data_IF_805338180900
#
_entry.id   IF_805338180900
#
_cell.length_a   1.000
_cell.length_b   1.000
_cell.length_c   1.000
_cell.angle_alpha   90.00
_cell.angle_beta   90.00
_cell.angle_gamma   90.00
#
_symmetry.space_group_name_H-M   'P 1'
#
loop_
_entity.id
_entity.type
_entity.pdbx_description
1 polymer ?
#
# COMPACT_ATOMS: atom_id res chain seq x y z
N UNK A 1 -7.52 -2.19 13.78
CA UNK A 1 -6.90 -1.09 13.23
C UNK A 1 -7.59 -0.71 12.24
N UNK A 2 -7.15 0.61 11.03
CA UNK A 2 -8.23 0.99 9.80
C UNK A 2 -7.80 0.27 8.58
N UNK A 3 -8.37 -1.02 8.34
CA UNK A 3 -7.69 -1.85 7.00
C UNK A 3 -7.50 -0.48 5.32
N UNK A 4 -6.15 -0.44 5.12
CA UNK A 4 -5.89 0.38 3.83
C UNK A 4 -5.33 -0.69 3.34
N UNK A 5 -5.69 -0.85 1.95
CA UNK A 5 -5.58 -1.55 0.73
C UNK A 5 -5.04 -0.75 -0.19
N UNK A 6 -3.81 -1.05 -0.94
CA UNK A 6 -3.33 -0.92 -2.21
C UNK A 6 -2.94 -1.87 -3.34
N UNK A 7 -3.98 -1.31 -4.65
CA UNK A 7 -3.55 -2.24 -5.82
C UNK A 7 -2.97 -1.72 -6.79
N UNK A 8 -1.83 -2.09 -7.69
CA UNK A 8 -1.24 -1.43 -8.37
C UNK A 8 -1.52 -2.67 -9.89
N UNK A 9 -2.09 -1.91 -11.16
CA UNK A 9 -2.18 -2.63 -12.37
C UNK A 9 -0.91 -1.74 -13.86
N UNK A 10 -0.48 -2.68 -14.41
CA UNK A 10 -0.08 -1.59 -15.58
C UNK A 10 -0.67 -2.25 -16.13
N UNK A 11 -1.53 -3.43 -16.24
CA UNK A 11 -2.65 -3.52 -17.94
C UNK A 11 -4.00 -3.40 -17.28
N UNK A 12 -5.19 -2.82 -18.39
CA UNK A 12 -4.37 -2.19 -19.55
C UNK A 12 -4.17 -0.90 -19.63
N UNK A 13 -3.63 -0.55 -18.54
CA UNK A 13 -3.25 0.98 -17.89
C UNK A 13 -2.92 0.84 -16.50
N UNK A 14 -1.77 1.92 -16.50
CA UNK A 14 -1.10 1.70 -15.24
C UNK A 14 -1.69 2.54 -14.56
N UNK A 15 -2.37 2.00 -13.09
CA UNK A 15 -3.39 2.83 -12.40
C UNK A 15 -2.87 1.92 -10.93
N UNK A 16 -2.42 3.06 -10.20
CA UNK A 16 -2.40 3.03 -8.40
C UNK A 16 -3.75 3.04 -8.23
N UNK A 17 -4.31 2.19 -7.28
CA UNK A 17 -5.59 2.70 -6.29
C UNK A 17 -5.09 2.47 -4.83
N UNK A 18 -5.77 3.58 -4.01
CA UNK A 18 -5.01 3.08 -2.49
C UNK A 18 -6.51 3.47 -2.06
N UNK A 19 -7.10 2.32 -0.78
CA UNK A 19 -8.85 2.19 -0.50
C UNK A 19 -8.11 2.36 1.33
N UNK A 20 -9.02 3.21 1.42
CA UNK A 20 -9.51 3.32 3.02
C UNK A 20 -10.78 2.87 3.44
N UNK A 21 -11.03 1.96 4.40
CA UNK A 21 -12.09 1.41 4.48
C UNK A 21 -12.00 1.66 6.34
N UNK A 22 -13.23 2.19 6.48
CA UNK A 22 -13.25 2.13 7.82
C UNK A 22 -15.25 2.14 8.63
N UNK A 23 -15.25 1.94 9.50
CA UNK A 23 -16.69 2.02 9.91
C UNK A 23 -16.93 3.08 10.90
N UNK A 24 -17.35 4.00 9.91
CA UNK A 24 -18.07 5.47 10.92
C UNK A 24 -19.53 5.63 11.28
N UNK A 25 -19.63 6.67 12.17
CA UNK A 25 -20.68 7.06 12.34
C UNK A 25 -21.26 8.45 11.22
N UNK A 26 -22.94 8.17 10.66
CA UNK A 26 -22.83 9.69 9.52
C UNK A 26 -22.43 11.18 9.76
N UNK A 27 -22.33 11.47 10.82
CA UNK A 27 -22.07 12.90 11.73
C UNK A 27 -20.34 12.67 12.02
N UNK A 28 -19.75 11.88 11.50
CA UNK A 28 -18.45 11.63 12.15
C UNK A 28 -17.70 11.62 10.48
N UNK A 29 -18.54 11.63 9.69
CA UNK A 29 -17.58 11.38 8.29
C UNK A 29 -16.73 12.20 7.66
N UNK A 30 -17.22 13.58 7.65
CA UNK A 30 -16.56 14.87 7.55
C UNK A 30 -15.54 14.80 8.55
N UNK A 31 -15.17 14.83 9.82
CA UNK A 31 -14.07 15.03 10.77
C UNK A 31 -12.92 13.80 10.51
N UNK A 32 -13.72 12.29 10.08
CA UNK A 32 -12.42 10.82 9.97
C UNK A 32 -12.40 11.26 8.59
N UNK A 33 -12.78 11.91 7.51
CA UNK A 33 -11.88 11.65 5.89
C UNK A 33 -11.12 12.97 6.34
N UNK A 34 -11.30 14.01 6.94
CA UNK A 34 -10.13 15.22 7.28
C UNK A 34 -9.08 14.95 7.75
N UNK A 35 -8.87 13.96 9.04
CA UNK A 35 -8.16 13.14 9.44
C UNK A 35 -7.13 11.98 8.25
N UNK A 36 -7.85 11.48 7.93
CA UNK A 36 -7.08 10.77 6.43
C UNK A 36 -6.23 11.24 5.84
N UNK A 37 -7.06 12.77 5.28
CA UNK A 37 -6.28 13.90 4.33
C UNK A 37 -5.48 14.28 4.62
N UNK A 38 -4.98 14.49 6.06
CA UNK A 38 -4.26 14.57 7.13
C UNK A 38 -2.96 14.15 6.89
N UNK A 39 -3.43 12.66 7.19
CA UNK A 39 -2.40 11.39 7.78
C UNK A 39 -2.00 11.15 5.81
N UNK A 40 -2.70 11.19 4.97
CA UNK A 40 -1.91 10.84 3.44
C UNK A 40 -1.12 12.24 2.92
N UNK A 41 -1.31 13.73 3.85
CA UNK A 41 -0.47 14.58 3.23
C UNK A 41 0.86 14.67 4.29
N UNK A 42 0.71 14.45 5.41
CA UNK A 42 2.01 14.05 5.94
C UNK A 42 2.90 12.75 5.83
N UNK A 43 2.46 11.84 4.98
CA UNK A 43 2.87 10.93 4.06
C UNK A 43 3.95 11.26 2.98
N UNK A 44 3.02 12.01 2.09
CA UNK A 44 3.56 12.95 0.64
C UNK A 44 4.98 14.17 1.22
N UNK A 45 4.50 14.84 2.66
CA UNK A 45 5.33 15.76 3.22
C UNK A 45 6.96 14.82 4.06
N UNK A 46 6.27 13.76 4.23
CA UNK A 46 7.74 13.52 5.38
C UNK A 46 7.99 11.95 5.52
N UNK A 47 6.91 11.38 4.72
CA UNK A 47 7.14 10.04 4.87
C UNK A 47 7.20 9.45 5.97
N UNK A 48 7.47 7.77 6.47
CA UNK A 48 7.44 7.23 7.41
C UNK A 48 8.13 7.51 8.44
N UNK A 49 8.32 7.24 9.66
CA UNK A 49 9.31 7.72 10.43
C UNK A 49 10.42 6.77 10.05
N UNK A 50 12.04 6.82 10.38
CA UNK A 50 12.60 5.62 10.52
C UNK A 50 12.80 4.56 11.01
N UNK A 51 11.97 4.58 12.59
CA UNK A 51 11.75 4.09 13.34
C UNK A 51 10.59 2.36 12.62
N UNK A 52 9.54 2.84 12.12
CA UNK A 52 8.88 2.69 11.53
C UNK A 52 8.71 1.76 9.87
N UNK A 53 10.00 2.86 8.83
CA UNK A 53 10.31 1.47 7.83
C UNK A 53 11.41 0.46 8.07
N UNK A 54 12.17 0.70 9.56
CA UNK A 54 13.30 -0.18 9.89
C UNK A 54 12.01 -1.70 10.05
N UNK A 55 11.36 -1.41 10.82
CA UNK A 55 10.35 -2.30 11.46
C UNK A 55 9.99 -3.23 10.50
N UNK A 56 9.38 -2.40 8.90
CA UNK A 56 8.50 -2.99 8.19
C UNK A 56 9.53 -3.69 7.22
N UNK A 57 10.66 -3.36 6.89
CA UNK A 57 12.01 -3.75 6.29
C UNK A 57 12.06 -5.41 6.98
N UNK A 58 12.33 -5.40 8.21
CA UNK A 58 12.36 -6.48 9.27
C UNK A 58 11.27 -7.31 9.18
N UNK A 59 9.81 -7.21 9.04
CA UNK A 59 8.85 -7.54 9.31
C UNK A 59 8.59 -8.65 7.78
N UNK A 60 9.00 -7.59 6.30
CA UNK A 60 9.17 -8.00 5.27
C UNK A 60 10.40 -9.02 4.62
N UNK A 61 11.14 -8.79 5.40
CA UNK A 61 12.28 -9.81 5.51
C UNK A 61 11.83 -10.89 6.44
N UNK A 62 11.26 -11.45 7.19
CA UNK A 62 11.19 -12.44 7.98
C UNK A 62 10.17 -12.99 7.08
N UNK A 63 8.63 -12.38 6.94
CA UNK A 63 7.31 -12.84 5.82
C UNK A 63 8.10 -13.76 4.59
N UNK A 64 9.23 -12.77 4.21
CA UNK A 64 9.75 -13.54 2.92
C UNK A 64 10.47 -14.81 3.28
N UNK A 65 11.48 -15.46 4.44
CA UNK A 65 12.07 -16.46 4.89
C UNK A 65 10.30 -17.48 5.03
N UNK A 66 9.70 -17.14 5.28
CA UNK A 66 8.23 -18.32 5.99
C UNK A 66 7.45 -18.51 4.24
N UNK A 67 7.23 -17.34 3.68
CA UNK A 67 6.99 -17.16 2.12
C UNK A 67 7.93 -18.61 1.39
N UNK A 68 9.07 -18.68 1.54
CA UNK A 68 10.24 -19.51 0.80
C UNK A 68 9.98 -20.90 1.38
N UNK A 69 9.18 -21.55 2.22
CA UNK A 69 8.83 -22.46 2.49
C UNK A 69 7.47 -22.80 1.82
N UNK A 70 6.46 -22.48 1.33
CA UNK A 70 5.11 -22.41 1.21
C UNK A 70 5.28 -22.18 -1.05
N UNK A 71 4.24 -24.18 -0.97
CA UNK A 71 4.35 -24.29 -2.61
C UNK A 71 3.16 -22.78 -3.02
N UNK A 72 2.39 -22.16 -2.58
CA UNK A 72 1.48 -21.93 -3.63
C UNK A 72 2.47 -20.16 -3.81
N UNK A 73 3.17 -19.73 -2.80
CA UNK A 73 4.49 -18.93 -3.11
C UNK A 73 5.24 -18.68 -4.25
N UNK A 74 5.60 -20.53 -4.37
CA UNK A 74 6.84 -20.58 -5.56
C UNK A 74 5.84 -20.27 -6.51
N UNK A 75 4.11 -21.43 -6.76
CA UNK A 75 3.79 -21.28 -7.97
C UNK A 75 3.47 -19.80 -8.25
N UNK A 76 2.99 -18.55 -7.44
CA UNK A 76 2.69 -17.61 -7.99
C UNK A 76 3.56 -16.79 -8.43
N UNK A 77 5.21 -16.72 -7.82
CA UNK A 77 6.51 -16.43 -8.29
C UNK A 77 6.93 -17.05 -9.76
N UNK A 78 6.65 -17.84 -10.02
CA UNK A 78 7.06 -18.96 -10.78
C UNK A 78 5.89 -18.15 -12.15
N UNK A 79 4.70 -18.14 -11.63
CA UNK A 79 3.44 -17.42 -12.75
C UNK A 79 4.03 -15.89 -13.31
N UNK A 80 3.97 -15.29 -12.25
CA UNK A 80 4.70 -14.18 -11.98
C UNK A 80 6.12 -13.55 -13.08
N UNK A 81 6.68 -14.51 -13.02
CA UNK A 81 8.27 -14.50 -13.67
C UNK A 81 7.78 -14.73 -14.77
N UNK A 82 7.06 -15.76 -15.54
CA UNK A 82 7.37 -16.21 -16.87
C UNK A 82 6.54 -15.19 -18.00
N UNK A 83 5.35 -14.96 -16.70
CA UNK A 83 4.40 -13.84 -17.93
C UNK A 83 4.68 -12.67 -17.81
N UNK A 84 5.59 -11.95 -16.77
CA UNK A 84 5.09 -10.49 -16.89
C UNK A 84 6.76 -10.55 -16.38
N UNK A 85 8.14 -10.99 -16.60
CA UNK A 85 9.08 -11.12 -15.93
C UNK A 85 9.41 -10.31 -14.83
N UNK A 86 8.95 -10.73 -13.89
CA UNK A 86 8.84 -9.94 -12.40
C UNK A 86 9.33 -11.11 -11.35
N UNK A 87 10.89 -10.76 -10.77
CA UNK A 87 11.51 -11.53 -10.08
C UNK A 87 11.19 -11.23 -8.48
N UNK A 88 10.63 -11.91 -7.73
CA UNK A 88 9.85 -11.96 -6.22
C UNK A 88 10.82 -12.68 -5.60
N UNK A 89 12.13 -13.50 -5.91
CA UNK A 89 12.36 -14.30 -4.86
C UNK A 89 14.14 -14.23 -4.74
N UNK A 90 14.94 -14.32 -6.27
CA UNK A 90 16.14 -13.25 -6.02
C UNK A 90 16.16 -12.04 -6.08
N UNK A 91 17.28 -11.41 -4.98
CA UNK A 91 17.72 -10.71 -4.68
C UNK A 91 16.23 -9.25 -3.89
N UNK A 92 15.30 -10.29 -3.54
CA UNK A 92 13.99 -9.67 -2.83
C UNK A 92 14.78 -8.65 -1.70
N UNK A 93 15.91 -9.38 -0.76
CA UNK A 93 16.15 -8.52 0.50
C UNK A 93 16.87 -7.14 -0.02
N UNK A 94 17.53 -7.96 -1.15
CA UNK A 94 18.10 -6.08 -1.77
C UNK A 94 17.67 -4.94 -2.21
N UNK A 95 16.43 -5.48 -2.58
CA UNK A 95 15.33 -4.84 -3.04
C UNK A 95 14.44 -3.81 -2.27
N UNK A 96 14.06 -4.90 -0.79
CA UNK A 96 13.56 -4.58 0.51
C UNK A 96 14.58 -3.44 1.41
N UNK A 97 15.76 -3.73 1.64
CA UNK A 97 17.10 -2.71 1.95
C UNK A 97 17.06 -1.30 1.06
N UNK A 98 17.37 -1.43 -0.34
CA UNK A 98 17.66 -0.31 -0.67
C UNK A 98 15.77 0.80 -0.29
N UNK A 99 15.32 0.57 0.00
CA UNK A 99 13.80 1.32 -0.27
C UNK A 99 14.33 2.71 0.81
N UNK A 100 14.00 3.70 0.15
CA UNK A 100 14.67 4.83 1.30
C UNK A 100 12.77 5.47 2.27
N UNK A 101 13.23 6.54 2.56
CA UNK A 101 11.83 7.30 2.85
C UNK A 101 11.90 8.00 1.48
N UNK A 102 12.73 8.46 1.17
CA UNK A 102 12.31 9.24 -0.56
C UNK A 102 11.37 8.32 -1.72
N UNK A 103 12.13 7.35 -1.60
CA UNK A 103 11.44 6.46 -2.19
C UNK A 103 9.90 6.23 -2.40
N UNK A 104 9.57 5.99 -0.93
CA UNK A 104 8.09 5.87 -0.36
C UNK A 104 7.21 7.43 -0.29
N UNK A 105 8.10 8.40 -0.27
CA UNK A 105 7.60 9.96 -0.22
C UNK A 105 7.53 10.11 -1.41
N UNK A 106 8.00 10.35 -2.57
CA UNK A 106 7.86 10.20 -3.84
C UNK A 106 6.97 9.28 -4.83
N UNK A 107 6.68 8.29 -4.04
CA UNK A 107 5.51 6.88 -4.63
C UNK A 107 4.30 7.90 -3.90
N UNK A 108 4.14 8.26 -2.63
CA UNK A 108 3.19 8.87 -2.34
C UNK A 108 2.57 10.13 -2.67
N UNK A 109 3.88 10.69 -3.61
CA UNK A 109 3.44 12.34 -4.20
C UNK A 109 3.20 11.86 -5.63
N UNK A 110 2.98 10.70 -6.19
CA UNK A 110 3.20 10.12 -7.48
C UNK A 110 1.30 9.60 -7.04
N UNK A 111 0.96 8.74 -6.42
CA UNK A 111 -0.16 8.43 -6.07
C UNK A 111 -1.04 8.92 -5.57
N UNK A 112 -0.87 9.88 -4.86
CA UNK A 112 -1.68 11.08 -4.13
C UNK A 112 -1.76 12.41 -5.17
N UNK A 113 -0.97 12.76 -5.28
CA UNK A 113 -0.72 14.01 -5.70
C UNK A 113 -1.40 13.96 -7.71
N UNK A 114 -2.22 13.23 -7.90
CA UNK A 114 -2.93 12.81 -9.30
C UNK A 114 -4.47 13.88 -8.98
N UNK A 115 -4.69 13.88 -7.85
CA UNK A 115 -6.10 14.88 -7.47
C UNK A 115 -7.10 14.02 -7.53
N UNK A 116 -7.20 12.28 -8.14
CA UNK A 116 -8.12 11.77 -8.31
C UNK A 116 -8.43 10.82 -6.76
N UNK A 117 -9.71 11.60 -6.29
CA UNK A 117 -9.99 11.21 -5.14
C UNK A 117 -11.94 11.02 -4.85
N UNK A 118 -12.14 9.26 -4.84
CA UNK A 118 -13.40 9.11 -4.36
C UNK A 118 -13.44 9.52 -2.67
N UNK A 119 -14.29 9.84 -2.10
CA UNK A 119 -15.07 9.42 -0.60
C UNK A 119 -16.65 8.97 -0.75
N UNK A 120 -17.01 7.95 -0.25
CA UNK A 120 -18.13 7.44 -0.40
C UNK A 120 -18.73 6.73 0.85
N UNK A 121 -20.03 7.73 1.40
CA UNK A 121 -20.62 7.58 2.74
C UNK A 121 -21.46 6.17 2.29
N UNK A 122 -21.53 5.44 3.22
CA UNK A 122 -22.59 4.53 3.14
C UNK A 122 -23.54 4.12 4.23
N UNK A 123 -25.11 4.59 4.08
CA UNK A 123 -25.98 4.31 5.13
C UNK A 123 -26.96 3.30 4.78
N UNK A 124 -27.21 3.09 6.00
CA UNK A 124 -29.16 2.55 5.77
C UNK A 124 -30.05 2.86 5.33
N UNK A 125 -30.92 2.73 4.38
CA UNK A 125 -31.80 3.69 4.06
C UNK A 125 -32.81 3.56 5.38
N UNK A 126 -33.31 5.00 5.29
CA UNK A 126 -34.60 5.58 6.44
C UNK A 126 -35.62 5.09 5.71
N UNK A 127 -36.84 3.91 6.76
CA UNK A 127 -38.32 3.81 6.33
C UNK A 127 -39.06 4.74 6.20
#
# INVERSE_FOLDING_TARGET
GVPVSANMSDYPEEIAVVQVVLPTAPEKLVAMTALIDKGVKQMMEKGPSEENLAKIKEYMLRSHQEELKDNDYWMSSLLLKTRYNQEFVEGYADCVNSVSIEDIKQTAQQVFGCGNRLVVGMETPQE
#
